data_IF_554987569824
#
_entry.id   IF_554987569824
#
_cell.length_a   1.000
_cell.length_b   1.000
_cell.length_c   1.000
_cell.angle_alpha   90.00
_cell.angle_beta   90.00
_cell.angle_gamma   90.00
#
_symmetry.space_group_name_H-M   'P 1'
#
loop_
_entity.id
_entity.type
_entity.pdbx_description
1 polymer ?
#
# COMPACT_ATOMS: atom_id res chain seq x y z
N UNK A 1 21.07 11.49 24.42
CA UNK A 1 21.16 10.04 23.94
C UNK A 1 20.58 9.42 25.71
N UNK A 2 19.84 8.38 25.57
CA UNK A 2 18.74 7.62 26.02
C UNK A 2 19.74 7.23 27.29
N UNK A 3 19.05 7.50 28.97
CA UNK A 3 20.15 6.84 29.53
C UNK A 3 19.90 5.75 30.22
N UNK A 4 20.94 4.55 30.83
CA UNK A 4 20.49 3.37 31.82
C UNK A 4 19.27 3.28 32.48
N UNK A 5 18.95 3.99 32.84
CA UNK A 5 17.75 4.21 33.67
C UNK A 5 16.59 4.11 32.88
N UNK A 6 16.26 5.14 31.74
CA UNK A 6 15.31 5.26 31.19
C UNK A 6 15.08 3.73 30.06
N UNK A 7 16.49 3.42 29.48
CA UNK A 7 16.34 1.99 28.88
C UNK A 7 15.87 1.42 29.77
N UNK A 8 16.01 0.59 30.87
CA UNK A 8 15.11 -0.43 31.77
C UNK A 8 14.01 0.07 31.80
N UNK A 9 13.51 1.67 32.32
CA UNK A 9 12.57 1.70 32.09
C UNK A 9 11.23 1.39 30.94
N UNK A 10 11.74 1.96 30.04
CA UNK A 10 11.51 1.87 28.48
C UNK A 10 11.11 -0.54 28.15
N UNK A 11 12.49 -0.92 28.42
CA UNK A 11 12.23 -2.27 28.35
C UNK A 11 11.00 -3.11 29.48
N UNK A 12 10.81 -2.58 30.55
CA UNK A 12 10.34 -2.70 31.66
C UNK A 12 8.67 -2.55 31.04
N UNK A 13 8.33 -1.67 30.21
CA UNK A 13 7.10 -1.42 29.56
C UNK A 13 6.81 -2.24 27.94
N UNK A 14 7.83 -3.08 27.71
CA UNK A 14 7.72 -3.77 26.55
C UNK A 14 8.55 -2.65 25.38
N UNK A 15 8.93 -1.97 25.54
CA UNK A 15 9.76 -1.73 24.28
C UNK A 15 11.48 -1.81 24.13
N UNK A 16 11.16 -2.71 23.15
CA UNK A 16 12.81 -2.87 22.38
C UNK A 16 13.48 -1.45 22.46
N UNK A 17 14.74 -1.35 23.17
CA UNK A 17 16.22 0.04 22.60
C UNK A 17 17.20 -1.15 22.69
N UNK A 18 18.09 -0.37 22.50
CA UNK A 18 19.87 -0.65 22.08
C UNK A 18 20.59 0.26 22.84
N UNK A 19 21.63 -0.05 23.25
CA UNK A 19 22.08 1.08 24.20
C UNK A 19 23.80 1.20 22.84
N UNK A 20 24.59 1.93 23.36
CA UNK A 20 26.31 2.35 22.65
C UNK A 20 26.72 0.62 22.63
N UNK A 21 26.08 0.06 24.16
CA UNK A 21 26.99 -1.11 24.73
C UNK A 21 26.61 -2.29 23.73
N UNK A 22 25.49 -2.47 23.64
CA UNK A 22 24.52 -3.66 22.38
C UNK A 22 25.30 -3.21 21.48
N UNK A 23 25.40 -1.94 20.62
CA UNK A 23 25.57 -1.70 19.46
C UNK A 23 27.34 -2.81 19.55
N UNK A 24 28.34 -2.32 20.19
CA UNK A 24 29.45 -3.06 20.19
C UNK A 24 29.64 -4.22 20.02
N UNK A 25 28.82 -4.93 21.30
CA UNK A 25 28.80 -6.36 21.66
C UNK A 25 27.99 -7.27 20.48
N UNK A 26 27.01 -6.54 19.84
CA UNK A 26 25.76 -7.12 18.59
C UNK A 26 26.16 -6.83 16.89
N UNK A 27 26.54 -5.75 17.14
CA UNK A 27 26.59 -5.34 15.86
C UNK A 27 25.75 -4.49 15.14
N UNK A 28 25.62 -3.45 14.37
CA UNK A 28 24.47 -3.17 13.66
C UNK A 28 23.42 -3.97 12.85
N UNK A 29 24.11 -5.28 12.42
CA UNK A 29 23.68 -6.78 11.79
C UNK A 29 22.87 -7.47 12.59
N UNK A 30 22.97 -7.06 14.04
CA UNK A 30 23.37 -8.80 14.87
C UNK A 30 21.91 -7.84 15.57
N UNK A 31 22.14 -6.57 15.85
CA UNK A 31 20.79 -5.64 16.75
C UNK A 31 19.84 -5.48 15.54
N UNK A 32 20.17 -5.39 14.01
CA UNK A 32 18.87 -5.37 12.83
C UNK A 32 18.12 -6.94 12.94
N UNK A 33 18.79 -8.15 12.91
CA UNK A 33 18.12 -9.48 12.89
C UNK A 33 18.00 -9.63 14.27
N UNK A 34 18.14 -9.25 15.49
CA UNK A 34 17.12 -9.69 16.48
C UNK A 34 16.01 -9.10 16.29
N UNK A 35 15.27 -7.92 15.61
CA UNK A 35 14.12 -7.14 16.07
C UNK A 35 13.55 -7.75 14.62
N UNK A 36 14.54 -8.04 13.69
CA UNK A 36 13.78 -8.57 12.60
C UNK A 36 12.72 -10.34 12.94
N UNK A 37 13.69 -10.77 14.14
CA UNK A 37 13.56 -12.40 14.55
C UNK A 37 12.86 -11.98 15.64
N UNK A 38 12.56 -10.96 16.46
CA UNK A 38 11.16 -10.90 17.40
C UNK A 38 9.96 -10.75 16.32
N UNK A 39 10.08 -9.65 15.21
CA UNK A 39 8.89 -9.67 14.48
C UNK A 39 8.53 -10.86 13.60
N UNK A 40 8.99 -11.88 13.19
CA UNK A 40 8.97 -13.05 12.54
C UNK A 40 7.96 -13.95 13.23
N UNK A 41 6.46 -13.25 13.03
CA UNK A 41 5.45 -14.20 13.42
C UNK A 41 4.43 -14.09 12.41
N UNK A 42 3.42 -14.79 12.13
CA UNK A 42 2.04 -15.11 11.20
C UNK A 42 1.02 -14.06 12.27
N UNK A 43 0.90 -12.93 11.30
CA UNK A 43 -0.38 -11.42 11.71
C UNK A 43 -1.41 -12.52 11.58
N UNK A 44 -1.77 -13.06 10.43
CA UNK A 44 -2.96 -13.09 10.23
C UNK A 44 -3.73 -14.21 11.05
N UNK A 45 -2.74 -15.74 11.33
CA UNK A 45 -2.76 -16.44 12.26
C UNK A 45 -3.06 -15.92 13.53
N UNK A 46 -2.20 -15.49 14.20
CA UNK A 46 -1.79 -15.28 15.63
C UNK A 46 -3.46 -14.18 16.01
N UNK A 47 -3.94 -13.22 14.98
CA UNK A 47 -5.62 -12.52 15.37
C UNK A 47 -5.89 -11.72 13.93
N UNK A 48 -6.53 -13.06 13.74
CA UNK A 48 -7.30 -13.00 12.14
C UNK A 48 -8.75 -11.86 12.74
N UNK A 49 -9.09 -11.07 11.46
CA UNK A 49 -10.08 -9.95 11.71
C UNK A 49 -11.20 -11.78 11.39
N UNK A 50 -12.59 -10.58 11.79
CA UNK A 50 -13.56 -11.27 11.49
C UNK A 50 -14.49 -9.93 10.07
N UNK A 51 -14.98 -10.73 9.20
CA UNK A 51 -15.49 -10.04 8.19
C UNK A 51 -16.67 -8.96 8.71
N UNK A 52 -17.54 -9.06 9.56
CA UNK A 52 -18.65 -7.88 10.27
C UNK A 52 -17.55 -6.80 10.82
N UNK A 53 -17.15 -7.10 11.75
CA UNK A 53 -15.92 -6.14 12.30
C UNK A 53 -15.33 -4.94 10.65
N UNK A 54 -15.00 -5.62 9.51
CA UNK A 54 -14.37 -5.11 8.32
C UNK A 54 -15.54 -4.66 7.83
N UNK A 55 -16.92 -5.20 7.63
CA UNK A 55 -17.67 -4.63 6.91
C UNK A 55 -18.37 -3.08 7.92
N UNK A 56 -18.16 -3.29 9.38
CA UNK A 56 -18.39 -2.43 9.94
C UNK A 56 -17.37 -1.21 9.80
N UNK A 57 -16.13 -1.05 8.92
CA UNK A 57 -15.62 -0.33 8.83
C UNK A 57 -14.71 0.00 10.03
N UNK A 58 -13.89 -0.73 11.05
CA UNK A 58 -13.42 -0.77 11.83
C UNK A 58 -11.53 -0.88 11.17
N UNK A 59 -10.94 0.06 11.26
CA UNK A 59 -9.76 0.33 11.05
C UNK A 59 -8.44 -0.48 10.99
N UNK A 60 -8.20 -1.50 12.13
CA UNK A 60 -7.28 -2.40 12.92
C UNK A 60 -8.00 -3.69 11.97
N UNK A 61 -9.40 -3.83 12.00
CA UNK A 61 -9.95 -5.15 10.90
C UNK A 61 -10.00 -4.99 9.54
N UNK A 62 -9.64 -4.07 8.76
CA UNK A 62 -9.76 -3.56 7.81
C UNK A 62 -7.90 -4.19 7.70
N UNK A 63 -7.07 -3.09 8.22
CA UNK A 63 -5.72 -3.75 7.74
C UNK A 63 -5.39 -5.31 8.11
N UNK A 64 -5.61 -5.55 9.12
CA UNK A 64 -5.66 -7.14 9.31
C UNK A 64 -6.27 -8.20 8.34
N UNK A 65 -7.35 -8.04 7.82
CA UNK A 65 -8.17 -8.52 6.62
C UNK A 65 -7.26 -8.51 5.49
N UNK A 66 -7.08 -7.01 5.11
CA UNK A 66 -5.63 -6.96 3.75
C UNK A 66 -4.77 -7.97 3.99
N UNK A 67 -3.90 -8.18 5.16
CA UNK A 67 -3.09 -8.62 5.70
C UNK A 67 -3.04 -10.22 5.10
N UNK A 68 -4.51 -11.14 5.64
CA UNK A 68 -5.00 -11.92 4.94
C UNK A 68 -5.18 -12.23 3.48
N UNK A 69 -5.71 -11.01 3.04
CA UNK A 69 -5.95 -11.15 1.25
C UNK A 69 -4.70 -10.70 0.21
N UNK A 70 -3.86 -10.67 0.76
CA UNK A 70 -2.46 -10.72 0.26
C UNK A 70 -1.72 -11.82 0.45
N UNK A 71 -2.24 -12.10 1.46
CA UNK A 71 -1.36 -13.92 1.63
C UNK A 71 -2.53 -14.95 0.78
N UNK A 72 -3.18 -14.94 0.15
CA UNK A 72 -4.38 -15.87 0.28
C UNK A 72 -4.61 -16.49 1.39
N UNK A 73 -4.80 -15.94 2.35
CA UNK A 73 -5.51 -16.86 3.58
C UNK A 73 -6.68 -16.53 3.96
N UNK A 74 -7.39 -15.70 3.55
CA UNK A 74 -8.76 -15.54 3.60
C UNK A 74 -9.46 -16.57 3.86
N UNK A 75 -10.61 -17.12 5.09
CA UNK A 75 -11.35 -18.35 4.39
C UNK A 75 -12.73 -17.86 3.28
N UNK A 76 -12.90 -19.31 3.21
CA UNK A 76 -13.80 -18.82 1.50
C UNK A 76 -15.06 -18.13 2.31
N UNK A 77 -15.59 -18.69 2.79
CA UNK A 77 -16.64 -17.78 3.90
C UNK A 77 -17.30 -16.22 4.13
N UNK A 78 -15.41 -15.78 4.37
CA UNK A 78 -14.91 -14.41 5.11
C UNK A 78 -15.03 -14.04 3.14
N UNK A 79 -14.46 -14.35 2.83
CA UNK A 79 -14.31 -13.70 1.07
C UNK A 79 -15.68 -13.69 0.11
N UNK A 80 -16.25 -14.89 0.63
CA UNK A 80 -17.61 -14.59 -0.01
C UNK A 80 -18.55 -13.26 0.68
N UNK A 81 -18.43 -13.42 2.05
CA UNK A 81 -18.86 -12.24 2.18
C UNK A 81 -18.53 -10.73 1.92
N UNK A 82 -17.29 -10.95 2.28
CA UNK A 82 -16.60 -9.09 1.66
C UNK A 82 -16.83 -9.06 0.18
N UNK A 83 -16.90 -9.77 -0.48
CA UNK A 83 -17.26 -10.16 -2.16
C UNK A 83 -18.66 -9.39 -2.51
N UNK A 84 -19.34 -10.28 -1.73
CA UNK A 84 -20.91 -10.16 -1.79
C UNK A 84 -21.41 -8.59 -1.45
N UNK A 85 -20.32 -8.16 0.01
CA UNK A 85 -20.90 -6.16 0.26
C UNK A 85 -20.14 -5.19 -0.55
N UNK A 86 -18.53 -6.03 -1.15
CA UNK A 86 -18.05 -5.19 -2.31
C UNK A 86 -18.58 -5.20 -3.65
N UNK A 87 -19.72 -6.16 -3.81
CA UNK A 87 -20.48 -6.40 -5.39
C UNK A 87 -21.92 -5.37 -5.03
N UNK A 88 -22.47 -5.15 -3.94
CA UNK A 88 -23.29 -4.71 -3.47
C UNK A 88 -23.16 -2.95 -3.14
N UNK A 89 -21.63 -2.36 -3.30
CA UNK A 89 -21.60 -1.20 -3.56
C UNK A 89 -20.87 -0.36 -4.57
N UNK A 90 -21.66 0.34 -5.18
CA UNK A 90 -21.14 1.36 -6.38
C UNK A 90 -19.84 2.22 -5.40
N UNK A 91 -19.11 2.08 -5.79
CA UNK A 91 -17.03 2.27 -5.01
C UNK A 91 -16.73 2.20 -6.19
N UNK A 92 -16.26 3.28 -6.63
CA UNK A 92 -14.89 3.83 -7.98
C UNK A 92 -13.65 3.29 -7.49
N UNK A 93 -13.04 2.93 -8.44
CA UNK A 93 -11.67 2.71 -8.13
C UNK A 93 -10.97 2.96 -9.35
N UNK A 94 -10.27 4.14 -8.92
CA UNK A 94 -9.15 5.08 -9.81
C UNK A 94 -7.51 4.07 -9.64
N UNK A 95 -7.50 3.51 -10.49
CA UNK A 95 -5.99 3.13 -11.05
C UNK A 95 -4.93 4.66 -11.54
N UNK A 96 -4.15 4.33 -10.97
CA UNK A 96 -2.85 5.28 -10.84
C UNK A 96 -1.77 4.82 -11.44
N UNK A 97 -0.98 5.36 -12.72
CA UNK A 97 -0.37 4.73 -13.07
C UNK A 97 1.03 4.95 -14.04
N UNK A 98 1.92 4.67 -14.12
CA UNK A 98 3.04 5.43 -15.15
C UNK A 98 4.36 5.71 -14.66
N UNK A 99 5.33 6.06 -15.09
CA UNK A 99 6.95 5.99 -14.98
C UNK A 99 7.20 6.30 -14.18
N UNK A 100 8.57 5.44 -13.64
CA UNK A 100 9.18 5.70 -12.57
C UNK A 100 9.81 7.27 -12.12
N UNK A 101 9.17 7.58 -11.18
CA UNK A 101 9.67 9.05 -10.65
C UNK A 101 8.80 10.04 -10.85
N UNK A 102 8.18 9.88 -11.83
CA UNK A 102 6.66 11.02 -12.16
C UNK A 102 5.98 11.27 -11.63
N UNK A 103 6.00 11.41 -10.38
CA UNK A 103 5.18 11.98 -9.31
C UNK A 103 4.10 11.29 -9.27
N UNK A 104 3.99 9.73 -9.60
CA UNK A 104 2.53 9.33 -9.49
C UNK A 104 2.06 9.84 -7.46
N UNK A 105 2.86 9.25 -6.30
CA UNK A 105 2.71 9.37 -5.26
C UNK A 105 2.38 11.01 -5.17
N UNK A 106 2.97 11.50 -5.15
CA UNK A 106 2.76 13.37 -5.09
C UNK A 106 0.94 13.96 -5.73
N UNK A 107 1.28 13.46 -6.91
CA UNK A 107 -0.18 13.49 -7.70
C UNK A 107 -1.23 13.11 -6.99
N UNK A 108 -1.28 11.93 -6.61
CA UNK A 108 -1.91 10.74 -5.51
C UNK A 108 -2.39 12.00 -4.27
N UNK A 109 -1.18 12.23 -3.19
CA UNK A 109 -1.48 13.21 -2.36
C UNK A 109 -2.39 14.55 -2.44
N UNK A 110 -2.37 15.18 -4.02
CA UNK A 110 -2.86 16.08 -4.07
C UNK A 110 -4.07 16.22 -4.85
N UNK A 111 -4.56 15.00 -5.30
CA UNK A 111 -5.41 14.49 -5.63
C UNK A 111 -6.47 14.03 -4.42
N UNK A 112 -6.03 13.40 -3.53
CA UNK A 112 -6.58 13.35 -1.93
C UNK A 112 -6.95 14.54 -1.12
N UNK A 113 -5.94 15.01 -1.68
CA UNK A 113 -6.29 16.77 -0.84
C UNK A 113 -7.35 17.78 -1.25
N UNK A 114 -7.17 17.37 -2.62
CA UNK A 114 -8.50 18.32 -3.22
C UNK A 114 -9.88 17.42 -2.73
N UNK A 115 -10.20 16.03 -2.97
CA UNK A 115 -10.99 15.78 -2.41
C UNK A 115 -11.59 15.92 -1.19
N UNK A 116 -10.64 15.84 -0.39
CA UNK A 116 -11.16 16.34 0.79
C UNK A 116 -11.48 17.46 1.68
N UNK A 117 -10.78 18.59 0.77
CA UNK A 117 -11.15 20.15 0.61
C UNK A 117 -12.72 20.17 0.11
N UNK A 118 -12.86 19.82 -1.23
CA UNK A 118 -14.25 19.86 -2.02
C UNK A 118 -14.97 18.98 -1.29
N UNK A 119 -15.32 18.14 -0.50
CA UNK A 119 -16.07 17.14 -0.19
C UNK A 119 -16.64 17.92 1.45
N UNK A 120 -15.19 18.65 1.77
CA UNK A 120 -15.65 18.80 3.19
C UNK A 120 -15.20 17.78 4.25
N UNK A 121 -14.43 17.11 4.04
CA UNK A 121 -13.98 15.27 4.59
C UNK A 121 -15.10 14.57 4.94
N UNK A 122 -16.20 15.08 3.73
CA UNK A 122 -16.94 13.92 3.79
C UNK A 122 -16.87 12.46 3.49
N UNK A 123 -15.86 12.45 1.93
CA UNK A 123 -15.54 11.12 1.86
C UNK A 123 -14.99 10.64 2.54
N UNK A 124 -15.09 8.86 2.27
CA UNK A 124 -13.85 8.15 2.90
C UNK A 124 -12.90 7.95 1.75
N UNK A 125 -12.14 7.51 1.76
CA UNK A 125 -10.88 7.39 0.81
C UNK A 125 -9.59 6.24 0.74
N UNK A 126 -9.50 5.07 0.31
CA UNK A 126 -8.68 4.14 0.53
C UNK A 126 -7.88 4.33 -0.56
N UNK A 127 -6.39 4.61 -0.48
CA UNK A 127 -5.32 4.76 -1.02
C UNK A 127 -4.38 3.21 -0.86
N UNK A 128 -4.42 2.23 -2.27
CA UNK A 128 -3.68 0.99 -1.87
C UNK A 128 -2.02 1.55 -2.98
N UNK A 129 -1.27 1.90 -2.52
CA UNK A 129 -0.17 2.34 -3.15
C UNK A 129 0.92 0.83 -2.84
N UNK A 130 1.53 0.74 -4.09
CA UNK A 130 2.43 -1.26 -4.54
C UNK A 130 3.47 -0.46 -4.85
N UNK A 131 4.78 -1.22 -4.52
CA UNK A 131 5.92 -1.32 -4.46
C UNK A 131 6.46 -1.98 -4.83
N UNK A 132 7.72 -2.09 -5.81
CA UNK A 132 8.80 -3.03 -5.98
C UNK A 132 8.84 -3.96 -5.42
N UNK A 133 9.55 -5.08 -5.11
CA UNK A 133 10.14 -5.90 -4.60
C UNK A 133 11.70 -6.41 -5.15
N UNK A 134 12.59 -5.99 -3.89
CA UNK A 134 14.33 -5.88 -4.33
C UNK A 134 14.22 -7.68 -4.80
N UNK A 135 14.29 -8.00 -6.04
CA UNK A 135 14.78 -9.52 -6.93
C UNK A 135 16.18 -10.34 -5.32
N UNK A 136 16.95 -9.11 -5.17
CA UNK A 136 18.06 -10.17 -4.11
C UNK A 136 18.02 -10.43 -3.16
N UNK A 137 16.44 -9.89 -2.21
CA UNK A 137 17.08 -9.77 -0.75
C UNK A 137 15.97 -10.22 -0.40
N UNK A 138 14.67 -10.09 -1.03
CA UNK A 138 13.16 -10.34 -0.79
C UNK A 138 12.53 -9.53 -0.11
N UNK A 139 12.97 -8.48 0.56
CA UNK A 139 12.19 -7.22 0.78
C UNK A 139 11.96 -6.15 -0.11
N UNK A 140 10.88 -5.25 0.28
CA UNK A 140 10.53 -3.89 -0.48
C UNK A 140 10.94 -2.46 0.47
N UNK A 141 11.30 -1.47 -0.17
CA UNK A 141 10.94 -0.35 0.58
C UNK A 141 9.85 0.28 0.35
N UNK A 142 8.86 0.48 1.06
CA UNK A 142 7.65 0.75 0.98
C UNK A 142 7.48 2.64 0.83
N UNK A 143 7.95 3.12 -0.31
CA UNK A 143 8.45 4.46 -0.17
C UNK A 143 7.09 4.98 -0.15
N UNK A 144 5.78 5.06 -0.90
CA UNK A 144 5.59 5.86 -1.73
C UNK A 144 4.15 6.77 -0.26
N UNK A 145 4.05 6.45 0.87
CA UNK A 145 3.71 6.99 1.87
C UNK A 145 4.45 7.92 2.59
N UNK A 146 5.81 8.06 2.39
CA UNK A 146 6.67 9.10 2.64
C UNK A 146 5.78 10.35 2.24
N UNK A 147 5.24 10.41 1.61
CA UNK A 147 4.78 11.49 -0.03
C UNK A 147 3.52 12.11 0.29
N UNK A 148 2.81 11.12 1.36
CA UNK A 148 1.05 11.56 1.66
C UNK A 148 1.35 12.36 2.77
N UNK A 149 0.93 13.56 2.38
CA UNK A 149 1.01 14.73 3.62
C UNK A 149 -0.69 14.94 3.94
N UNK A 150 -1.52 14.45 3.54
CA UNK A 150 -3.09 14.64 3.12
C UNK A 150 -3.64 13.00 3.84
N UNK A 151 -3.24 12.75 4.65
CA UNK A 151 -3.05 11.40 5.14
C UNK A 151 -4.15 11.86 7.08
N UNK A 152 -4.24 12.64 7.47
CA UNK A 152 -4.57 13.54 8.46
C UNK A 152 -6.38 13.00 9.00
N UNK A 153 -6.28 12.21 9.98
CA UNK A 153 -7.73 11.66 10.42
C UNK A 153 -7.95 10.74 10.35
N UNK A 154 -9.65 10.22 9.56
CA UNK A 154 -10.24 8.58 9.72
C UNK A 154 -10.92 8.54 8.54
N UNK A 155 -10.99 9.56 7.62
CA UNK A 155 -11.04 9.82 6.45
C UNK A 155 -10.51 8.82 5.44
N UNK A 156 -9.12 9.10 5.53
CA UNK A 156 -8.19 7.92 4.47
C UNK A 156 -7.87 7.39 5.19
N UNK A 157 -7.11 5.93 4.31
CA UNK A 157 -7.11 4.97 5.05
C UNK A 157 -6.03 4.65 3.65
N UNK A 158 -4.58 4.52 4.27
CA UNK A 158 -3.57 4.32 3.70
C UNK A 158 -2.84 2.65 3.78
N UNK A 159 -2.73 1.48 2.64
CA UNK A 159 -2.01 0.66 2.58
C UNK A 159 -0.94 0.84 1.81
N UNK A 160 0.12 0.24 2.11
CA UNK A 160 1.18 -0.10 1.37
C UNK A 160 1.41 -1.31 0.90
N UNK A 161 1.58 -1.81 -0.33
CA UNK A 161 1.88 -3.65 -0.68
C UNK A 161 2.68 -3.68 -1.45
N UNK A 162 3.81 -4.56 -1.30
CA UNK A 162 4.74 -5.38 -1.95
C UNK A 162 4.21 -6.21 -3.21
N UNK A 163 5.01 -5.82 -4.57
CA UNK A 163 4.34 -6.92 -5.76
C UNK A 163 4.79 -8.56 -5.50
N UNK A 164 5.43 -8.74 -4.34
CA UNK A 164 5.80 -10.23 -4.17
C UNK A 164 6.48 -11.42 -4.94
N UNK A 165 6.79 -11.24 -5.83
CA UNK A 165 7.08 -11.82 -7.20
C UNK A 165 7.97 -10.87 -8.36
N UNK A 166 7.39 -11.39 -9.34
CA UNK A 166 8.31 -11.26 -10.96
C UNK A 166 6.88 -10.31 -11.32
N UNK A 167 6.13 -10.32 -10.90
CA UNK A 167 4.94 -10.01 -11.39
C UNK A 167 4.66 -8.01 -10.85
N UNK A 168 3.90 -6.86 -11.79
CA UNK A 168 3.94 -5.67 -11.38
C UNK A 168 2.95 -5.11 -10.27
N UNK A 169 1.75 -6.01 -10.77
CA UNK A 169 0.97 -5.77 -9.14
C UNK A 169 0.79 -7.58 -8.24
N UNK A 170 0.41 -7.43 -7.25
CA UNK A 170 0.46 -8.63 -6.12
C UNK A 170 -0.77 -9.17 -6.61
N UNK A 171 -0.30 -10.84 -6.32
CA UNK A 171 -1.57 -11.50 -6.65
C UNK A 171 -2.76 -11.59 -6.77
N UNK A 172 -3.28 -11.35 -5.20
CA UNK A 172 -4.23 -11.38 -4.71
C UNK A 172 -4.97 -9.59 -4.95
N UNK A 173 -4.41 -8.79 -5.54
CA UNK A 173 -4.56 -7.06 -5.49
C UNK A 173 -6.31 -7.13 -5.41
N UNK A 174 -7.13 -8.16 -6.08
CA UNK A 174 -8.54 -7.75 -6.32
C UNK A 174 -9.28 -7.84 -4.86
N UNK A 175 -8.65 -9.33 -4.35
CA UNK A 175 -9.09 -9.37 -2.91
C UNK A 175 -8.98 -8.59 -1.73
N UNK A 176 -8.19 -7.80 -1.57
CA UNK A 176 -8.14 -6.46 -1.46
C UNK A 176 -8.48 -5.21 -1.69
N UNK A 177 -8.47 -5.08 -2.74
CA UNK A 177 -9.67 -4.09 -3.26
C UNK A 177 -11.22 -4.25 -3.22
N UNK A 178 -11.54 -5.23 -2.63
CA UNK A 178 -12.90 -5.92 -1.98
C UNK A 178 -12.66 -5.55 -0.83
N UNK A 179 -11.70 -6.09 0.56
CA UNK A 179 -11.85 -5.91 1.45
C UNK A 179 -12.22 -4.25 1.67
N UNK A 180 -11.94 -3.66 1.01
CA UNK A 180 -11.61 -1.88 1.16
C UNK A 180 -12.97 -1.51 0.34
N UNK A 181 -13.37 -1.97 -0.40
CA UNK A 181 -15.05 -1.87 -0.99
C UNK A 181 -15.85 -2.05 0.13
N UNK A 182 -16.02 -3.41 0.63
CA UNK A 182 -17.03 -4.01 1.74
C UNK A 182 -16.57 -3.02 3.00
N UNK A 183 -15.64 -2.30 3.36
CA UNK A 183 -15.38 -1.64 4.45
C UNK A 183 -15.95 -0.37 4.71
N UNK A 184 -17.06 0.29 3.17
CA UNK A 184 -17.52 1.40 2.86
C UNK A 184 -16.76 2.80 2.58
N UNK A 185 -15.51 2.48 1.90
CA UNK A 185 -14.73 3.69 0.97
C UNK A 185 -15.89 4.01 -0.12
N UNK A 186 -15.82 5.16 -0.07
CA UNK A 186 -16.09 6.13 -1.12
C UNK A 186 -15.65 5.80 -2.46
N UNK A 187 -14.33 5.97 -2.27
CA UNK A 187 -13.30 5.92 -3.27
C UNK A 187 -12.15 4.94 -2.70
N UNK A 188 -11.57 4.40 -3.71
CA UNK A 188 -10.44 3.51 -4.06
C UNK A 188 -9.38 4.08 -4.89
N UNK A 189 -8.51 4.53 -4.47
CA UNK A 189 -7.24 4.57 -5.42
C UNK A 189 -6.01 3.55 -5.48
N UNK A 190 -5.77 3.11 -6.32
CA UNK A 190 -4.44 2.03 -6.43
C UNK A 190 -3.58 2.67 -7.49
N UNK A 191 -2.30 2.55 -7.07
CA UNK A 191 -1.30 3.43 -7.01
C UNK A 191 -0.35 2.09 -7.70
N UNK A 192 0.36 2.17 -9.02
CA UNK A 192 0.97 0.83 -9.63
C UNK A 192 2.71 1.11 -8.80
N UNK A 193 3.25 0.22 -8.94
CA UNK A 193 4.73 0.71 -9.32
C UNK A 193 5.52 1.44 -10.25
N UNK A 194 6.41 2.36 -10.41
CA UNK A 194 6.99 2.95 -11.37
C UNK A 194 7.52 2.08 -12.67
N UNK A 195 6.25 2.01 -13.45
CA UNK A 195 6.11 0.70 -14.19
C UNK A 195 6.96 1.32 -16.23
N UNK A 196 7.20 0.76 -16.74
CA UNK A 196 7.95 0.90 -18.03
C UNK A 196 7.00 1.27 -18.87
N UNK A 197 6.96 2.02 -20.05
CA UNK A 197 5.81 3.26 -20.88
C UNK A 197 5.05 1.73 -21.76
N UNK A 198 4.76 0.55 -21.22
CA UNK A 198 4.59 -0.60 -22.22
C UNK A 198 3.41 -1.09 -20.66
N UNK A 199 3.29 -0.83 -20.05
CA UNK A 199 2.66 -1.67 -19.10
C UNK A 199 1.07 -0.80 -18.71
N UNK A 200 0.55 -1.77 -18.69
CA UNK A 200 -1.26 -1.37 -18.15
C UNK A 200 -1.75 -2.65 -17.72
N UNK A 201 -0.63 -3.52 -16.93
CA UNK A 201 -1.72 -4.41 -15.69
C UNK A 201 -2.74 -4.14 -14.72
N UNK A 202 -2.56 -2.89 -14.60
CA UNK A 202 -3.63 -2.23 -13.51
C UNK A 202 -5.24 -2.09 -14.39
N UNK A 203 -5.42 -1.70 -15.40
CA UNK A 203 -6.45 -1.67 -16.33
C UNK A 203 -7.64 -2.50 -16.02
N UNK A 204 -7.63 -4.33 -15.70
CA UNK A 204 -8.27 -5.12 -15.13
C UNK A 204 -8.70 -4.58 -13.66
N UNK A 205 -8.43 -4.21 -13.20
CA UNK A 205 -8.72 -3.96 -11.50
C UNK A 205 -9.60 -2.57 -11.52
N UNK A 206 -9.56 -1.73 -12.27
CA UNK A 206 -9.99 -0.27 -12.20
C UNK A 206 -10.64 0.03 -12.79
N UNK A 207 -12.34 0.87 -12.21
CA UNK A 207 -13.04 1.47 -13.03
C UNK A 207 -12.37 3.04 -14.46
N UNK A 208 -11.73 3.25 -13.78
CA UNK A 208 -10.31 4.41 -14.12
C UNK A 208 -8.89 4.42 -14.21
N UNK A 209 -8.94 4.38 -15.53
CA UNK A 209 -7.01 4.99 -15.30
C UNK A 209 -6.38 5.74 -15.26
N UNK A 210 -5.54 6.84 -14.64
CA UNK A 210 -4.75 7.69 -15.03
C UNK A 210 -3.50 7.37 -15.06
N UNK A 211 -2.96 7.41 -16.46
CA UNK A 211 -1.01 7.79 -16.53
C UNK A 211 -0.72 9.09 -16.43
N UNK A 212 0.69 8.91 -15.68
CA UNK A 212 1.53 9.70 -15.09
C UNK A 212 2.81 10.22 -15.85
N UNK A 213 2.73 11.17 -16.39
CA UNK A 213 4.67 10.90 -17.24
C UNK A 213 4.95 12.21 -17.10
N UNK A 214 6.53 12.36 -17.05
CA UNK A 214 6.83 13.82 -17.34
C UNK A 214 6.99 13.73 -18.81
N UNK A 215 6.90 15.28 -19.28
CA UNK A 215 7.53 16.23 -20.38
C UNK A 215 8.72 15.29 -20.87
N UNK A 216 9.63 14.21 -20.47
CA UNK A 216 11.23 13.65 -20.78
C UNK A 216 9.86 12.36 -21.17
N UNK A 217 9.30 12.30 -22.48
CA UNK A 217 9.33 10.71 -22.90
C UNK A 217 9.79 9.93 -24.33
N UNK A 218 10.89 11.28 -24.44
CA UNK A 218 11.86 10.70 -25.77
C UNK A 218 11.57 11.75 -27.18
N UNK A 219 11.84 11.06 -27.84
CA UNK A 219 11.35 11.15 -29.55
C UNK A 219 9.94 11.03 -29.98
N UNK A 220 9.06 12.06 -30.39
CA UNK A 220 8.02 11.89 -31.16
C UNK A 220 7.93 10.91 -32.09
N UNK A 221 7.32 9.87 -32.26
CA UNK A 221 7.67 8.78 -33.46
C UNK A 221 7.02 10.17 -34.85
N UNK A 222 7.90 10.71 -35.49
CA UNK A 222 7.09 11.17 -36.70
C UNK A 222 7.32 10.38 -37.64
N UNK A 223 6.77 10.22 -38.34
CA UNK A 223 6.19 8.84 -39.42
C UNK A 223 7.21 9.46 -40.57
N UNK A 224 8.45 9.21 -41.03
CA UNK A 224 8.93 9.53 -42.29
C UNK A 224 8.03 9.68 -43.20
N UNK A 225 7.70 10.68 -43.80
CA UNK A 225 6.71 11.28 -45.33
C UNK A 225 7.81 11.25 -46.07
N UNK A 226 7.25 9.71 -47.39
CA UNK A 226 8.14 10.27 -48.58
C UNK A 226 8.25 11.25 -48.86
N UNK A 227 9.32 11.64 -49.35
CA UNK A 227 9.32 12.56 -50.12
C UNK A 227 8.79 12.42 -51.63
N UNK A 228 7.65 12.63 -52.14
CA UNK A 228 7.15 12.70 -53.79
C UNK A 228 8.18 13.47 -54.15
N UNK A 229 8.93 12.53 -55.01
CA UNK A 229 9.83 13.09 -56.34
C UNK A 229 8.94 12.70 -57.40
#
# INVERSE_FOLDING_TARGET
MIVPEEITRLRGIGVTTFSPEDGQRMGLAGMVNSVVKDCDFDLWAGKPADAATVLAGDRFAIGRAITGAELGKLPAEFLEQVQAAAAARATPVLGITGTGGSGKSSLTDELVRRFRLDQQDKLRIAVIAVDPTRRRGGGALLGDRIRMNSLDGNRVFFRSLATRGSRELPEHLSDVIDVVKAAGFDLVIVETPGIGQGDAAIVPFVDTSLYVMTAEFGACWVPKVPHMR
#
